data_IF_581926409898
#
_entry.id   IF_581926409898
#
_cell.length_a   1.000
_cell.length_b   1.000
_cell.length_c   1.000
_cell.angle_alpha   90.00
_cell.angle_beta   90.00
_cell.angle_gamma   90.00
#
_symmetry.space_group_name_H-M   'P 1'
#
loop_
_entity.id
_entity.type
_entity.pdbx_description
1 polymer ?
#
# COMPACT_ATOMS: atom_id res chain seq x y z
N UNK A 1 -9.93 6.73 20.73
CA UNK A 1 -11.18 6.55 19.92
C UNK A 1 -11.75 4.94 20.68
N UNK A 2 -12.59 4.85 19.54
CA UNK A 2 -13.76 3.70 20.56
C UNK A 2 -14.00 2.15 19.47
N UNK A 3 -14.70 1.16 20.31
CA UNK A 3 -14.91 -0.05 19.23
C UNK A 3 -15.57 0.46 18.42
N UNK A 4 -16.62 1.07 18.75
CA UNK A 4 -17.86 1.89 17.68
C UNK A 4 -16.94 1.98 16.31
N UNK A 5 -15.93 3.22 16.78
CA UNK A 5 -15.26 3.82 15.45
C UNK A 5 -14.54 3.04 14.30
N UNK A 6 -14.17 1.83 15.18
CA UNK A 6 -13.35 0.42 14.19
C UNK A 6 -14.50 0.23 13.68
N UNK A 7 -15.47 -0.07 14.19
CA UNK A 7 -16.47 -1.02 13.62
C UNK A 7 -17.19 0.06 12.45
N UNK A 8 -17.60 1.22 12.43
CA UNK A 8 -18.23 1.57 11.59
C UNK A 8 -16.95 1.81 10.23
N UNK A 9 -15.66 1.85 10.94
CA UNK A 9 -14.45 1.90 9.77
C UNK A 9 -14.68 0.51 8.99
N UNK A 10 -14.30 -0.36 9.36
CA UNK A 10 -14.86 -1.77 9.21
C UNK A 10 -16.28 -2.23 8.00
N UNK A 11 -17.14 -1.56 8.66
CA UNK A 11 -18.62 -1.49 7.72
C UNK A 11 -17.74 -0.51 6.59
N UNK A 12 -17.40 0.71 6.29
CA UNK A 12 -17.18 1.42 5.00
C UNK A 12 -16.51 0.56 4.62
N UNK A 13 -15.18 0.05 4.94
CA UNK A 13 -14.53 -0.78 4.14
C UNK A 13 -15.15 -1.48 3.09
N UNK A 14 -15.61 -2.37 3.60
CA UNK A 14 -16.47 -3.51 3.02
C UNK A 14 -17.13 -2.77 2.20
N UNK A 15 -18.09 -1.95 2.43
CA UNK A 15 -19.06 -1.48 1.41
C UNK A 15 -18.22 -0.95 0.38
N UNK A 16 -16.56 -0.31 0.63
CA UNK A 16 -15.65 0.09 -0.47
C UNK A 16 -15.63 -0.81 -1.32
N UNK A 17 -15.01 -2.10 -0.68
CA UNK A 17 -14.43 -3.37 -1.46
C UNK A 17 -15.55 -3.86 -2.52
N UNK A 18 -17.08 -4.28 -2.00
CA UNK A 18 -18.29 -4.35 -2.79
C UNK A 18 -18.51 -3.34 -4.05
N UNK A 19 -18.44 -2.00 -3.97
CA UNK A 19 -18.63 -0.88 -5.33
C UNK A 19 -17.74 -1.24 -5.70
N UNK A 20 -16.03 -1.60 -5.47
CA UNK A 20 -14.97 -1.66 -6.37
C UNK A 20 -14.70 -3.16 -6.62
N UNK A 21 -15.62 -4.30 -6.40
CA UNK A 21 -16.05 -5.74 -7.06
C UNK A 21 -17.22 -5.23 -8.19
N UNK A 22 -17.20 -4.56 -8.04
CA UNK A 22 -18.70 -4.35 -9.20
C UNK A 22 -18.23 -3.41 -10.39
N UNK A 23 -16.89 -2.74 -10.29
CA UNK A 23 -15.89 -1.81 -11.07
C UNK A 23 -16.99 -0.32 -10.92
N UNK A 24 -17.37 -0.06 -10.03
CA UNK A 24 -17.53 1.49 -9.34
C UNK A 24 -16.59 1.89 -8.27
N UNK A 25 -15.62 2.25 -9.01
CA UNK A 25 -14.51 2.87 -8.37
C UNK A 25 -14.77 4.35 -7.48
N UNK A 26 -15.65 4.83 -8.22
CA UNK A 26 -15.86 6.85 -7.53
C UNK A 26 -17.40 6.21 -6.22
N UNK A 27 -17.60 5.39 -6.39
CA UNK A 27 -18.17 5.28 -4.84
C UNK A 27 -17.15 4.44 -4.09
N UNK A 28 -16.56 3.30 -4.70
CA UNK A 28 -15.47 2.71 -3.65
C UNK A 28 -14.80 4.04 -3.09
N UNK A 29 -14.01 4.25 -3.76
CA UNK A 29 -12.78 5.81 -3.69
C UNK A 29 -13.91 6.48 -2.28
N UNK A 30 -15.09 6.79 -2.53
CA UNK A 30 -16.14 7.41 -1.39
C UNK A 30 -15.81 6.64 0.23
N UNK A 31 -16.17 5.25 -0.05
CA UNK A 31 -16.08 4.86 0.90
C UNK A 31 -15.13 4.30 1.45
N UNK A 32 -13.80 4.12 0.62
CA UNK A 32 -12.48 4.09 1.67
C UNK A 32 -12.41 5.75 2.12
N UNK A 33 -13.01 6.59 1.65
CA UNK A 33 -11.95 7.80 2.76
C UNK A 33 -13.11 7.89 3.92
N UNK A 34 -14.18 7.83 3.67
CA UNK A 34 -14.61 7.04 4.86
C UNK A 34 -14.61 6.52 5.81
N UNK A 35 -14.07 4.94 5.51
CA UNK A 35 -13.62 4.43 6.32
C UNK A 35 -12.63 5.00 7.09
N UNK A 36 -11.59 5.92 6.02
CA UNK A 36 -10.30 6.11 7.02
C UNK A 36 -10.28 7.23 7.60
N UNK A 37 -11.31 8.25 7.14
CA UNK A 37 -11.78 9.07 8.29
C UNK A 37 -11.98 8.77 9.40
N UNK A 38 -12.89 7.79 9.49
CA UNK A 38 -13.83 7.40 10.77
C UNK A 38 -12.47 6.68 11.52
N UNK A 39 -11.46 5.82 11.54
CA UNK A 39 -10.41 5.37 12.24
C UNK A 39 -8.98 5.42 11.49
N UNK A 40 -8.41 6.87 11.89
CA UNK A 40 -7.07 7.22 10.45
C UNK A 40 -6.27 6.58 10.65
N UNK A 41 -5.91 5.67 11.84
CA UNK A 41 -5.05 4.44 12.72
C UNK A 41 -5.11 3.33 11.37
N UNK A 42 -5.79 2.99 10.71
CA UNK A 42 -6.18 2.02 9.67
C UNK A 42 -6.23 2.12 8.57
N UNK A 43 -5.36 1.40 8.23
CA UNK A 43 -4.62 1.61 6.92
C UNK A 43 -5.19 0.70 5.65
N UNK A 44 -6.22 -0.49 5.93
CA UNK A 44 -6.61 -1.06 4.60
C UNK A 44 -7.28 -0.40 3.90
N UNK A 45 -8.08 0.29 4.41
CA UNK A 45 -8.86 1.64 3.45
C UNK A 45 -7.65 2.22 2.38
N UNK A 46 -6.86 2.90 2.74
CA UNK A 46 -5.57 2.96 2.12
C UNK A 46 -4.43 2.02 1.27
N UNK A 47 -4.63 1.15 1.55
CA UNK A 47 -3.76 0.08 0.89
C UNK A 47 -4.54 -0.49 -0.51
N UNK A 48 -6.42 -0.64 -0.38
CA UNK A 48 -6.65 -0.79 -1.42
C UNK A 48 -6.45 0.46 -2.47
N UNK A 49 -6.95 1.46 -2.05
CA UNK A 49 -6.68 2.43 -2.57
C UNK A 49 -5.28 2.69 -3.03
N UNK A 50 -3.82 2.25 -2.41
CA UNK A 50 -2.88 2.20 -3.25
C UNK A 50 -2.82 0.89 -4.16
N UNK A 51 -2.70 0.02 -3.88
CA UNK A 51 -3.28 -1.02 -5.00
C UNK A 51 -4.05 -0.78 -6.18
N UNK A 52 -5.22 0.15 -5.90
CA UNK A 52 -6.10 0.53 -7.36
C UNK A 52 -4.78 1.36 -8.06
N UNK A 53 -5.16 2.13 -7.43
CA UNK A 53 -4.03 4.05 -8.20
C UNK A 53 -2.64 2.82 -9.06
N UNK A 54 -1.94 1.80 -7.94
CA UNK A 54 -0.53 1.21 -8.75
C UNK A 54 -1.17 0.24 -9.83
N UNK A 55 -2.40 -0.19 -10.29
CA UNK A 55 -3.07 -0.79 -11.29
C UNK A 55 -3.68 -0.52 -12.19
N UNK A 56 -4.06 0.89 -11.54
CA UNK A 56 -4.32 1.93 -12.85
C UNK A 56 -2.60 2.55 -13.50
N UNK A 57 -2.49 2.92 -12.97
CA UNK A 57 -0.81 3.18 -13.58
C UNK A 57 -0.75 4.72 -12.80
N UNK A 58 -1.39 4.91 -12.30
CA UNK A 58 -1.75 6.28 -11.52
C UNK A 58 -0.94 6.67 -10.24
N UNK A 59 0.59 6.28 -10.83
CA UNK A 59 1.70 6.45 -9.79
C UNK A 59 1.52 7.26 -8.80
N UNK A 60 1.85 8.67 -9.24
CA UNK A 60 1.58 9.77 -7.79
C UNK A 60 0.61 9.63 -6.90
N UNK A 61 -0.86 9.52 -7.57
CA UNK A 61 -1.67 9.08 -6.31
C UNK A 61 -1.41 8.15 -5.41
N UNK A 62 -0.97 6.94 -5.67
CA UNK A 62 -0.61 5.76 -5.39
C UNK A 62 0.80 6.20 -4.12
N UNK A 63 1.39 7.07 -4.77
CA UNK A 63 2.83 7.10 -4.04
C UNK A 63 1.87 7.94 -2.51
N UNK A 64 0.73 9.47 -3.20
CA UNK A 64 0.35 10.00 -1.72
C UNK A 64 -0.20 8.96 -0.80
N UNK A 65 -1.18 8.25 -1.24
CA UNK A 65 -1.84 7.19 -0.32
C UNK A 65 -0.95 6.28 0.22
N UNK A 66 0.20 5.83 -0.27
CA UNK A 66 1.19 5.19 0.29
C UNK A 66 1.77 5.12 1.42
N UNK A 67 2.34 6.74 1.49
CA UNK A 67 3.27 7.26 2.64
C UNK A 67 1.96 8.27 3.62
N UNK A 68 1.09 8.26 3.09
CA UNK A 68 -0.21 8.34 4.20
C UNK A 68 -0.41 6.91 5.10
N UNK A 69 -0.63 5.31 4.12
CA UNK A 69 -0.58 4.58 4.67
C UNK A 69 0.93 4.02 5.47
N UNK A 70 1.81 4.55 5.60
CA UNK A 70 3.23 4.38 6.00
C UNK A 70 3.00 5.03 7.42
N UNK A 71 2.26 5.74 7.68
CA UNK A 71 2.10 6.59 9.50
C UNK A 71 0.57 5.81 10.06
N UNK A 72 0.32 4.79 9.56
CA UNK A 72 -0.91 4.79 10.41
C UNK A 72 -0.66 3.13 11.23
N UNK A 73 -1.08 3.00 12.09
CA UNK A 73 -0.93 1.99 13.11
C UNK A 73 -1.90 1.04 13.83
N UNK A 74 -1.67 0.08 13.14
CA UNK A 74 -2.61 -0.93 13.25
C UNK A 74 -2.81 -1.73 14.96
N UNK A 75 -1.51 -1.63 15.61
CA UNK A 75 -1.66 -1.97 17.02
C UNK A 75 -2.62 -1.37 17.82
N UNK A 76 -3.40 -0.43 17.35
CA UNK A 76 -4.43 -0.15 18.57
C UNK A 76 -5.99 -1.12 17.59
N UNK A 77 -5.72 -1.46 16.58
CA UNK A 77 -7.20 -2.23 16.16
C UNK A 77 -6.81 -3.80 16.90
N UNK A 78 -8.48 -4.38 17.40
CA UNK A 78 -8.84 -5.37 17.87
C UNK A 78 -9.87 -5.83 17.43
N UNK A 79 -10.12 -5.91 15.70
CA UNK A 79 -10.90 -6.57 14.84
C UNK A 79 -10.67 -6.55 13.92
N UNK A 80 -10.12 -8.20 13.08
CA UNK A 80 -10.03 -8.46 11.59
C UNK A 80 -9.33 -7.47 11.18
N UNK A 81 -7.37 -7.40 11.35
CA UNK A 81 -6.48 -6.85 11.01
C UNK A 81 -5.86 -7.30 10.27
N UNK A 82 -5.73 -6.63 8.57
CA UNK A 82 -4.95 -7.46 7.48
C UNK A 82 -3.44 -6.92 8.31
N UNK A 83 -2.76 -7.91 8.80
CA UNK A 83 -1.61 -7.72 9.59
C UNK A 83 -0.70 -7.10 8.47
N UNK A 84 -0.99 -8.39 7.15
CA UNK A 84 0.27 -8.50 5.99
C UNK A 84 0.62 -7.05 4.88
N UNK A 85 -0.68 -6.36 5.44
CA UNK A 85 -0.74 -5.04 4.61
C UNK A 85 0.20 -4.02 5.78
N UNK A 86 0.78 -4.15 6.99
CA UNK A 86 1.44 -3.10 7.43
C UNK A 86 2.84 -4.12 7.98
N UNK A 87 3.12 -5.13 7.52
CA UNK A 87 4.46 -5.79 7.74
C UNK A 87 4.98 -5.64 6.11
N UNK A 88 4.58 -5.82 5.00
CA UNK A 88 5.34 -6.09 4.08
C UNK A 88 4.85 -5.69 2.51
N UNK A 89 3.47 -5.54 2.63
CA UNK A 89 2.38 -5.47 1.53
C UNK A 89 2.41 -4.21 1.14
N UNK A 90 2.27 -3.01 2.04
CA UNK A 90 2.51 -1.75 1.74
C UNK A 90 4.04 -1.41 1.39
N UNK A 91 4.71 -2.26 1.61
CA UNK A 91 6.59 -1.81 1.23
C UNK A 91 6.81 -2.03 -0.15
N UNK A 92 6.03 -3.55 -0.25
CA UNK A 92 5.97 -3.86 -1.78
C UNK A 92 5.01 -2.90 -2.69
N UNK A 93 4.25 -2.86 -2.85
CA UNK A 93 2.83 -1.89 -3.44
C UNK A 93 3.53 -0.66 -3.67
N UNK A 94 4.08 0.37 -2.22
CA UNK A 94 4.42 1.51 -2.90
C UNK A 94 6.01 1.45 -3.45
N UNK A 95 6.79 0.72 -2.83
CA UNK A 95 8.21 0.54 -3.99
C UNK A 95 7.71 0.81 -5.50
N UNK A 96 6.58 -0.21 -6.26
CA UNK A 96 6.76 -0.20 -7.33
C UNK A 96 6.04 1.21 -7.69
N UNK A 97 5.47 2.08 -7.15
CA UNK A 97 4.65 3.28 -7.19
C UNK A 97 5.86 4.18 -7.61
N UNK A 98 6.88 4.15 -6.38
CA UNK A 98 8.30 5.06 -6.17
C UNK A 98 9.24 4.66 -7.75
N UNK A 99 9.01 3.20 -7.97
CA UNK A 99 9.72 3.21 -9.13
C UNK A 99 9.49 3.93 -10.07
N UNK A 100 8.34 4.22 -10.76
CA UNK A 100 7.40 4.83 -11.85
C UNK A 100 7.31 6.23 -11.68
N UNK A 101 7.73 7.08 -10.66
CA UNK A 101 7.73 8.31 -10.59
C UNK A 101 9.57 8.69 -10.06
N UNK A 102 9.87 7.87 -10.75
CA UNK A 102 11.61 7.89 -10.53
C UNK A 102 12.66 7.98 -9.14
N UNK A 103 11.95 7.89 -8.20
CA UNK A 103 11.83 7.63 -6.77
C UNK A 103 12.50 6.72 -6.36
N UNK A 104 14.07 5.66 -7.01
CA UNK A 104 14.63 4.81 -7.15
C UNK A 104 15.15 4.00 -5.75
N UNK A 105 15.91 5.43 -5.09
CA UNK A 105 16.38 4.63 -4.44
C UNK A 105 15.24 4.41 -2.84
N UNK A 106 14.23 5.36 -2.67
CA UNK A 106 13.36 5.13 -1.63
C UNK A 106 12.63 3.98 -2.09
N UNK A 107 12.32 3.30 -3.22
CA UNK A 107 11.65 2.75 -4.29
C UNK A 107 12.24 0.97 -3.46
N UNK A 108 13.68 1.05 -3.51
CA UNK A 108 14.79 0.06 -3.13
C UNK A 108 14.60 -0.19 -1.84
N UNK A 109 14.57 0.76 -1.05
CA UNK A 109 14.79 0.93 0.29
C UNK A 109 13.92 -0.03 0.96
N UNK A 110 12.48 0.05 0.43
CA UNK A 110 11.13 -0.27 0.88
C UNK A 110 10.99 -1.91 0.34
N UNK A 111 11.55 -2.13 -1.08
CA UNK A 111 11.47 -3.55 -1.56
C UNK A 111 12.21 -4.29 -1.17
N UNK A 112 13.69 -3.57 -0.20
CA UNK A 112 14.35 -4.54 0.37
C UNK A 112 13.56 -4.65 1.74
N UNK A 113 13.15 -3.56 2.39
CA UNK A 113 12.40 -3.96 3.58
C UNK A 113 11.50 -5.31 3.50
N UNK A 114 10.40 -4.98 2.37
CA UNK A 114 9.72 -6.25 2.00
C UNK A 114 10.25 -7.43 1.72
N UNK A 115 10.91 -7.35 1.73
CA UNK A 115 11.74 -8.68 0.85
C UNK A 115 12.29 -9.66 2.49
N UNK A 116 13.05 -8.45 3.44
CA UNK A 116 13.33 -9.03 4.98
C UNK A 116 12.72 -9.28 5.49
N UNK A 117 11.75 -8.79 5.25
CA UNK A 117 10.41 -9.01 6.50
C UNK A 117 9.92 -10.64 6.42
N UNK A 118 10.68 -11.30 8.02
CA UNK A 118 9.76 -12.78 7.86
C UNK A 118 8.97 -13.31 7.70
N UNK A 119 7.69 -12.44 7.96
CA UNK A 119 6.46 -12.78 7.53
C UNK A 119 6.42 -13.28 5.86
N UNK A 120 6.93 -12.67 5.05
CA UNK A 120 6.34 -12.32 3.52
C UNK A 120 7.03 -13.69 3.34
N UNK A 121 5.48 -14.49 2.79
CA UNK A 121 5.48 -15.48 2.27
C UNK A 121 6.53 -15.87 1.04
N UNK A 122 7.25 -17.21 1.35
CA UNK A 122 7.88 -17.33 0.09
C UNK A 122 8.12 -17.36 -1.51
N UNK A 123 6.73 -17.72 -1.22
CA UNK A 123 6.40 -17.44 -2.94
C UNK A 123 6.60 -16.02 -3.39
N UNK A 124 6.35 -15.21 -2.43
CA UNK A 124 6.71 -13.74 -3.30
C UNK A 124 8.73 -13.54 -2.97
N UNK A 125 8.96 -14.00 -3.20
CA UNK A 125 10.67 -14.11 -2.55
C UNK A 125 11.55 -13.54 -4.34
N UNK A 126 10.40 -14.26 -5.11
CA UNK A 126 11.38 -14.19 -6.22
C UNK A 126 11.00 -12.97 -6.75
N UNK A 127 9.63 -12.77 -7.13
CA UNK A 127 9.70 -11.32 -7.87
C UNK A 127 10.01 -9.87 -7.15
N UNK A 128 10.06 -10.04 -5.61
CA UNK A 128 10.82 -9.15 -4.73
C UNK A 128 12.04 -8.76 -5.09
N UNK A 129 12.81 -10.26 -5.59
CA UNK A 129 14.44 -9.82 -6.18
C UNK A 129 14.37 -9.56 -7.11
N UNK A 130 13.55 -9.94 -8.16
CA UNK A 130 13.40 -9.17 -9.23
C UNK A 130 13.14 -7.52 -9.31
N UNK A 131 12.24 -6.92 -8.47
CA UNK A 131 11.76 -5.67 -8.29
C UNK A 131 13.36 -5.16 -7.99
N UNK A 132 13.47 -5.76 -7.12
CA UNK A 132 15.09 -4.87 -6.50
C UNK A 132 16.25 -4.82 -7.66
N UNK A 133 16.56 -5.56 -8.52
CA UNK A 133 17.35 -6.03 -9.93
C UNK A 133 16.53 -4.44 -10.59
N UNK A 134 15.79 -4.26 -11.04
CA UNK A 134 15.02 -3.50 -11.84
C UNK A 134 15.22 -1.74 -10.96
N UNK A 135 15.23 -1.51 -9.38
CA UNK A 135 15.89 -0.85 -8.81
C UNK A 135 17.33 -0.41 -9.21
N UNK A 136 18.11 -1.50 -8.82
CA UNK A 136 19.68 -1.09 -9.24
C UNK A 136 19.62 -0.92 -10.34
N UNK A 137 19.52 -1.30 -11.30
CA UNK A 137 19.74 -1.12 -12.95
C UNK A 137 19.26 0.43 -13.44
N UNK A 138 17.77 1.34 -12.45
CA UNK A 138 17.45 2.57 -12.88
C UNK A 138 18.69 3.31 -12.15
N UNK A 139 19.20 3.16 -10.82
CA UNK A 139 20.29 3.79 -9.98
C UNK A 139 21.14 3.77 -10.65
N UNK A 140 21.73 2.86 -11.36
CA UNK A 140 23.29 2.83 -12.07
C UNK A 140 23.14 3.47 -13.36
N UNK A 141 21.63 3.31 -14.33
CA UNK A 141 21.48 4.20 -15.46
C UNK A 141 21.77 6.11 -15.12
N UNK A 142 21.07 6.01 -13.93
CA UNK A 142 20.98 7.76 -13.38
C UNK A 142 22.39 8.27 -13.21
N UNK A 143 23.28 7.02 -12.71
CA UNK A 143 24.54 7.59 -12.28
C UNK A 143 25.27 7.78 -13.06
N UNK A 144 25.62 6.84 -13.91
CA UNK A 144 26.41 6.81 -15.50
C UNK A 144 25.95 7.50 -16.45
N UNK A 145 24.77 8.19 -16.68
CA UNK A 145 24.65 9.52 -17.03
C UNK A 145 25.12 10.72 -16.74
N UNK A 146 25.61 10.75 -15.83
CA UNK A 146 25.68 12.10 -15.07
C UNK A 146 27.39 12.27 -15.08
#
# INVERSE_FOLDING_TARGET
KTIWEEEASVAYLRVARIYASQKNFDKALTYYWKSYNKYPSRGEALFDLLHHYRKAGEYNSGVAVGQLLQKCDPQKSVLFTENEIYLWRTNDELSICYYYVGRFQEGLDLANSALSCPQTPSGELTRLRENIKWFEDAIKQTHGAS
#
